data_IF_163334355698
#
_entry.id   IF_163334355698
#
_cell.length_a   1.000
_cell.length_b   1.000
_cell.length_c   1.000
_cell.angle_alpha   90.00
_cell.angle_beta   90.00
_cell.angle_gamma   90.00
#
_symmetry.space_group_name_H-M   'P 1'
#
loop_
_entity.id
_entity.type
_entity.pdbx_description
1 polymer ?
#
# COMPACT_ATOMS: atom_id res chain seq x y z
N UNK A 1 5.22 32.36 6.95
CA UNK A 1 5.70 32.17 5.78
C UNK A 1 4.44 31.64 4.31
N UNK A 2 4.45 31.81 3.49
CA UNK A 2 3.62 31.73 2.41
C UNK A 2 3.82 31.84 1.10
N UNK A 3 3.52 30.83 0.40
CA UNK A 3 3.79 30.98 -0.73
C UNK A 3 2.76 30.67 -2.36
N UNK A 4 2.97 31.61 -3.44
CA UNK A 4 1.72 31.66 -4.26
C UNK A 4 2.10 30.78 -5.48
N UNK A 5 1.23 29.72 -5.88
CA UNK A 5 1.29 29.12 -7.23
C UNK A 5 0.42 28.88 -8.10
N UNK A 6 0.37 27.95 -9.09
CA UNK A 6 -0.73 27.29 -9.66
C UNK A 6 -0.85 26.00 -10.18
N UNK A 7 -1.77 25.68 -9.68
CA UNK A 7 -1.58 23.87 -10.08
C UNK A 7 -1.88 23.79 -11.33
N UNK A 8 -0.45 23.14 -11.77
CA UNK A 8 -0.01 22.34 -12.82
C UNK A 8 -0.73 21.22 -13.28
N UNK A 9 -0.67 20.66 -12.75
CA UNK A 9 -1.60 18.83 -13.00
C UNK A 9 -2.04 18.24 -11.88
N UNK A 10 -3.27 17.54 -11.75
CA UNK A 10 -3.65 16.72 -11.26
C UNK A 10 -3.53 14.90 -11.74
N UNK A 11 -2.42 14.38 -10.62
CA UNK A 11 -2.62 13.32 -11.09
C UNK A 11 -3.63 11.91 -10.22
N UNK A 12 -4.19 11.21 -10.67
CA UNK A 12 -4.67 9.49 -10.18
C UNK A 12 -4.26 9.52 -8.96
N UNK A 13 -4.88 8.03 -8.33
CA UNK A 13 -4.12 6.82 -7.91
C UNK A 13 -2.51 6.90 -8.07
N UNK A 14 -1.75 7.19 -6.59
CA UNK A 14 -0.40 6.49 -7.08
C UNK A 14 0.08 5.94 -5.63
N UNK A 15 1.56 5.37 -5.34
CA UNK A 15 1.72 5.15 -4.26
C UNK A 15 2.93 5.52 -4.12
N UNK A 16 2.90 5.61 -2.46
CA UNK A 16 4.17 6.11 -1.58
C UNK A 16 5.21 5.39 -1.88
N UNK A 17 6.45 5.79 -1.80
CA UNK A 17 8.01 5.04 -1.27
C UNK A 17 7.37 4.04 -0.62
N UNK A 18 6.41 4.16 0.60
CA UNK A 18 5.97 2.49 1.41
C UNK A 18 5.22 1.75 0.76
N UNK A 19 4.75 1.67 -0.41
CA UNK A 19 3.41 1.12 -0.94
C UNK A 19 1.99 1.57 0.09
N UNK A 20 2.06 3.24 0.60
CA UNK A 20 1.00 3.01 0.73
C UNK A 20 -0.30 4.26 -0.37
N UNK A 21 -0.97 3.58 -0.66
CA UNK A 21 -1.90 4.08 -1.86
C UNK A 21 -2.52 5.35 -1.62
N UNK A 22 -2.08 6.50 -2.42
CA UNK A 22 -2.86 7.79 -2.17
C UNK A 22 -4.24 7.73 -3.47
N UNK A 23 -5.17 8.48 -2.97
CA UNK A 23 -5.93 8.58 -3.95
C UNK A 23 -5.85 10.26 -4.77
N UNK A 24 -4.76 9.71 -5.34
CA UNK A 24 -4.16 11.38 -6.24
C UNK A 24 -3.57 11.75 -5.55
N UNK A 25 -2.85 13.20 -6.30
CA UNK A 25 -1.81 13.95 -5.80
C UNK A 25 -2.15 15.31 -6.49
N UNK A 26 -1.85 16.65 -6.12
CA UNK A 26 -2.13 18.29 -6.72
C UNK A 26 -0.43 18.35 -6.66
N UNK A 27 0.36 18.67 -8.14
CA UNK A 27 1.44 19.25 -8.08
C UNK A 27 0.78 20.75 -8.80
N UNK A 28 1.90 21.65 -7.78
CA UNK A 28 1.67 22.76 -7.92
C UNK A 28 3.26 23.86 -8.20
N UNK A 29 3.58 24.48 -8.97
CA UNK A 29 4.60 25.55 -8.94
C UNK A 29 5.25 26.15 -7.87
N UNK A 30 4.22 26.42 -6.47
CA UNK A 30 4.90 26.51 -5.61
C UNK A 30 6.09 26.55 -4.77
N UNK A 31 6.33 26.95 -3.89
CA UNK A 31 7.68 26.73 -3.67
C UNK A 31 7.23 26.56 -2.21
N UNK A 32 7.92 24.96 -2.02
CA UNK A 32 7.77 24.41 -0.55
C UNK A 32 9.22 24.48 0.04
N UNK A 33 8.88 25.27 1.25
CA UNK A 33 10.16 26.14 2.05
C UNK A 33 9.86 24.94 3.46
N UNK A 34 10.92 24.94 3.79
CA UNK A 34 11.23 24.09 5.51
C UNK A 34 9.66 24.44 6.33
N UNK A 35 9.44 23.46 6.44
CA UNK A 35 8.36 23.49 7.46
C UNK A 35 6.70 23.13 7.03
N UNK A 36 6.62 23.81 5.39
CA UNK A 36 5.44 23.43 4.57
C UNK A 36 5.13 22.41 4.61
N UNK A 37 5.72 21.20 4.91
CA UNK A 37 5.17 19.97 5.20
C UNK A 37 4.31 20.06 6.19
N UNK A 38 2.46 19.27 6.38
CA UNK A 38 1.71 19.22 6.80
C UNK A 38 0.83 20.72 7.19
N UNK A 39 1.36 21.88 5.80
CA UNK A 39 0.77 22.88 6.09
C UNK A 39 -0.81 21.93 4.82
N UNK A 40 -1.89 22.87 5.03
CA UNK A 40 -2.68 22.99 3.90
C UNK A 40 -2.28 24.12 2.25
N UNK A 41 -2.21 23.45 1.45
CA UNK A 41 -3.02 23.96 0.18
C UNK A 41 -4.27 24.96 0.25
N UNK A 42 -4.53 26.16 0.37
CA UNK A 42 -5.78 26.49 0.31
C UNK A 42 -5.48 27.08 -1.37
N UNK A 43 -6.79 27.36 -1.77
CA UNK A 43 -7.26 28.39 -2.99
C UNK A 43 -7.63 29.40 -2.93
N UNK A 44 -8.00 30.28 -3.89
CA UNK A 44 -7.90 32.24 -3.75
C UNK A 44 -9.43 32.56 -2.87
N UNK A 45 -10.10 32.03 -2.49
CA UNK A 45 -11.39 31.97 -1.62
C UNK A 45 -10.88 31.14 0.22
N UNK A 46 -10.21 30.58 0.15
CA UNK A 46 -9.36 30.41 1.39
C UNK A 46 -9.56 28.86 1.87
N UNK A 47 -10.45 28.21 1.37
CA UNK A 47 -11.00 26.84 1.12
C UNK A 47 -9.83 25.75 1.01
N UNK A 48 -9.89 25.17 2.06
CA UNK A 48 -8.07 23.66 2.07
C UNK A 48 -8.71 23.04 0.77
N UNK A 49 -7.43 22.42 0.05
CA UNK A 49 -7.53 21.83 -1.47
C UNK A 49 -6.77 20.80 -0.94
N UNK A 50 -5.93 20.96 -0.06
CA UNK A 50 -4.87 19.72 0.23
C UNK A 50 -4.47 19.77 1.45
N UNK A 51 -3.40 18.57 1.82
CA UNK A 51 -1.99 19.01 2.31
C UNK A 51 -0.57 18.66 1.62
N UNK A 52 0.29 19.89 1.91
CA UNK A 52 1.27 19.39 1.51
C UNK A 52 2.23 18.57 2.18
N UNK A 53 2.67 18.07 1.38
CA UNK A 53 4.12 17.12 1.38
C UNK A 53 5.54 16.97 0.56
N UNK A 54 6.43 17.47 1.12
CA UNK A 54 7.92 17.63 0.55
C UNK A 54 8.70 16.32 0.15
N UNK A 55 7.96 15.56 0.87
CA UNK A 55 8.79 13.78 0.77
C UNK A 55 7.85 12.71 -0.09
N UNK A 56 6.95 13.20 -0.93
CA UNK A 56 5.93 12.21 -1.57
C UNK A 56 6.89 12.42 -2.91
N UNK A 57 7.06 13.74 -3.55
CA UNK A 57 7.47 13.64 -4.65
C UNK A 57 8.79 13.68 -4.86
N UNK A 58 9.21 13.11 -5.16
CA UNK A 58 11.34 12.72 -5.38
C UNK A 58 11.64 14.04 -5.84
N UNK A 59 11.98 14.89 -4.44
CA UNK A 59 12.46 16.47 -4.44
C UNK A 59 11.40 17.34 -5.29
N UNK A 60 10.14 17.22 -5.53
CA UNK A 60 9.44 18.11 -5.86
C UNK A 60 8.21 17.72 -4.94
N UNK A 61 7.58 19.04 -3.97
CA UNK A 61 6.65 19.13 -3.33
C UNK A 61 5.08 18.55 -3.82
N UNK A 62 4.60 17.79 -3.14
CA UNK A 62 2.91 17.01 -4.01
C UNK A 62 2.25 17.45 -2.68
N UNK A 63 0.68 18.00 -2.37
CA UNK A 63 -0.15 18.16 -2.00
C UNK A 63 -1.24 16.70 -2.42
N UNK A 64 -1.68 15.82 -1.01
CA UNK A 64 -2.95 15.39 -1.08
C UNK A 64 -3.76 15.72 -1.23
N UNK A 65 -5.07 15.55 -1.81
CA UNK A 65 -6.10 16.24 -2.25
C UNK A 65 -6.98 16.46 -1.20
N UNK A 66 -7.85 17.17 -0.49
CA UNK A 66 -8.88 17.10 0.87
C UNK A 66 -9.92 15.63 0.40
N UNK A 67 -9.76 15.29 -0.52
CA UNK A 67 -11.11 14.60 -0.48
C UNK A 67 -10.30 12.56 -0.04
N UNK A 68 -9.35 12.59 -0.56
CA UNK A 68 -8.11 11.79 -0.19
C UNK A 68 -8.15 11.83 1.52
N UNK A 69 -7.62 13.07 2.12
CA UNK A 69 -7.93 13.00 3.38
C UNK A 69 -8.77 12.81 3.89
N UNK A 70 -10.13 13.22 3.89
CA UNK A 70 -11.30 12.65 4.38
C UNK A 70 -11.32 11.57 4.83
N UNK A 71 -11.59 10.41 4.56
CA UNK A 71 -11.77 9.24 5.17
C UNK A 71 -10.25 8.86 6.00
N UNK A 72 -8.95 9.31 5.91
CA UNK A 72 -7.83 9.17 6.71
C UNK A 72 -8.34 10.05 7.94
N UNK A 73 -9.01 10.93 7.37
CA UNK A 73 -9.37 12.21 9.04
C UNK A 73 -10.62 11.31 9.59
N UNK A 74 -11.28 10.99 8.87
CA UNK A 74 -12.72 10.08 9.33
C UNK A 74 -12.29 8.98 10.68
N UNK A 75 -11.04 8.35 10.19
CA UNK A 75 -10.81 7.25 10.74
C UNK A 75 -10.47 7.67 12.04
N UNK A 76 -9.20 8.87 11.47
CA UNK A 76 -8.50 9.40 12.97
C UNK A 76 -9.64 9.56 14.26
N UNK A 77 -10.43 10.51 13.88
CA UNK A 77 -11.54 11.09 14.35
C UNK A 77 -12.25 9.89 15.32
N UNK A 78 -12.94 8.51 14.48
CA UNK A 78 -13.67 7.45 14.66
C UNK A 78 -12.70 6.81 15.89
N UNK A 79 -11.52 6.76 15.37
CA UNK A 79 -10.83 5.43 16.43
C UNK A 79 -9.33 5.49 16.62
N UNK A 80 -8.75 7.09 16.61
CA UNK A 80 -7.59 7.65 17.02
C UNK A 80 -6.44 6.72 16.14
N UNK A 81 -6.36 6.33 15.27
CA UNK A 81 -5.58 5.78 14.73
C UNK A 81 -6.15 5.39 12.63
N UNK A 82 -5.66 4.88 12.16
CA UNK A 82 -5.73 4.54 10.58
C UNK A 82 -5.32 2.95 10.43
N UNK A 83 -6.33 2.77 10.56
CA UNK A 83 -6.30 0.96 10.23
C UNK A 83 -5.39 0.38 9.24
N UNK A 84 -4.67 -0.75 9.50
CA UNK A 84 -3.83 -1.04 8.55
C UNK A 84 -4.70 -2.92 8.97
N UNK A 85 -4.60 -3.49 7.61
CA UNK A 85 -4.50 -4.83 7.58
C UNK A 85 -3.33 -5.46 7.76
N UNK A 86 -3.35 -6.80 8.34
CA UNK A 86 -1.63 -7.09 8.98
C UNK A 86 -1.67 -8.63 8.48
N UNK A 87 -0.65 -9.41 7.85
CA UNK A 87 -0.68 -10.66 7.52
C UNK A 87 0.46 -11.22 8.59
N UNK A 88 1.73 -10.53 8.87
CA UNK A 88 2.35 -10.90 9.83
C UNK A 88 3.80 -11.79 9.36
N UNK A 89 4.32 -11.20 8.06
CA UNK A 89 4.89 -11.69 6.56
C UNK A 89 6.30 -11.32 7.42
N UNK A 90 7.73 -11.31 6.75
CA UNK A 90 8.73 -10.54 5.74
C UNK A 90 8.78 -11.33 4.59
N UNK A 91 8.86 -10.81 3.82
CA UNK A 91 8.88 -11.32 2.24
C UNK A 91 9.71 -10.82 1.56
N UNK A 92 10.60 -11.49 0.17
CA UNK A 92 11.38 -10.59 -0.49
C UNK A 92 11.02 -11.12 -1.96
N UNK A 93 11.26 -10.04 -3.28
CA UNK A 93 10.96 -10.53 -4.46
C UNK A 93 11.47 -12.33 -4.86
N UNK A 94 11.31 -12.80 -5.61
CA UNK A 94 11.89 -14.04 -6.11
C UNK A 94 11.32 -14.20 -7.46
N UNK A 95 12.30 -14.25 -8.23
CA UNK A 95 12.25 -14.69 -9.80
C UNK A 95 11.91 -16.31 -9.44
N UNK A 96 10.88 -16.97 -10.56
CA UNK A 96 10.33 -18.13 -10.42
C UNK A 96 10.94 -18.91 -11.54
N UNK A 97 11.37 -20.09 -11.57
CA UNK A 97 11.61 -20.79 -12.60
C UNK A 97 10.52 -20.85 -13.98
N UNK A 98 11.20 -21.06 -15.31
CA UNK A 98 9.95 -21.04 -16.70
C UNK A 98 9.19 -22.60 -16.62
N UNK A 99 9.20 -23.51 -15.72
CA UNK A 99 8.53 -24.62 -15.50
C UNK A 99 7.31 -23.88 -14.76
N UNK A 100 7.63 -23.06 -13.69
CA UNK A 100 6.51 -22.91 -12.34
C UNK A 100 5.87 -21.79 -13.66
N UNK A 101 6.38 -20.75 -13.39
CA UNK A 101 5.86 -19.43 -14.59
C UNK A 101 4.54 -20.12 -15.25
N UNK A 102 5.19 -21.09 -16.68
CA UNK A 102 4.12 -22.02 -17.52
C UNK A 102 2.91 -22.04 -16.64
N UNK A 103 3.44 -22.95 -15.72
CA UNK A 103 2.37 -22.97 -14.98
C UNK A 103 1.03 -22.09 -14.30
N UNK A 104 2.19 -20.82 -14.49
CA UNK A 104 1.22 -19.33 -13.37
C UNK A 104 0.80 -18.66 -14.75
N UNK A 105 0.18 -19.05 -15.73
CA UNK A 105 -0.29 -18.11 -16.89
C UNK A 105 1.38 -17.18 -17.32
N UNK A 106 2.36 -17.60 -17.09
CA UNK A 106 3.23 -16.81 -17.52
C UNK A 106 4.06 -15.78 -16.54
N UNK A 107 3.46 -16.01 -15.58
CA UNK A 107 3.26 -15.20 -14.27
C UNK A 107 5.06 -15.77 -13.80
N UNK A 108 6.38 -14.35 -13.82
CA UNK A 108 7.74 -14.49 -13.82
C UNK A 108 8.50 -14.62 -12.41
N UNK A 109 7.74 -14.37 -11.43
CA UNK A 109 7.91 -13.33 -10.05
C UNK A 109 6.70 -13.59 -9.04
N UNK A 110 7.52 -13.66 -8.03
CA UNK A 110 6.27 -13.85 -6.59
C UNK A 110 6.93 -13.13 -5.30
N UNK A 111 6.38 -13.38 -4.21
CA UNK A 111 6.93 -12.97 -3.38
C UNK A 111 7.74 -14.29 -2.14
N UNK A 112 8.52 -14.51 -1.85
CA UNK A 112 9.62 -15.55 -1.26
C UNK A 112 9.17 -15.08 0.48
N UNK A 113 8.41 -15.94 0.73
CA UNK A 113 8.25 -15.58 2.55
C UNK A 113 9.55 -16.06 3.03
N UNK A 114 9.95 -15.00 3.98
CA UNK A 114 11.57 -15.34 4.61
C UNK A 114 11.28 -15.51 6.24
N UNK A 115 9.81 -14.74 6.86
CA UNK A 115 9.76 -14.72 7.68
C UNK A 115 8.18 -15.10 8.16
N UNK A 116 7.64 -15.68 8.86
CA UNK A 116 6.26 -15.69 9.89
C UNK A 116 6.36 -15.55 11.02
N UNK A 117 5.98 -14.43 11.33
CA UNK A 117 5.82 -14.68 12.60
C UNK A 117 4.35 -14.98 13.57
N UNK A 118 4.82 -15.65 14.78
CA UNK A 118 4.06 -16.42 15.67
C UNK A 118 2.91 -16.28 16.15
N UNK A 119 1.56 -16.92 15.73
CA UNK A 119 0.20 -16.46 16.19
C UNK A 119 -0.13 -15.44 14.94
N UNK A 120 0.43 -15.29 14.45
CA UNK A 120 -0.07 -14.52 12.94
C UNK A 120 -1.10 -14.73 12.02
N UNK A 121 -1.75 -14.04 11.39
CA UNK A 121 -2.91 -14.43 10.43
C UNK A 121 -2.03 -15.10 9.20
N UNK A 122 -1.00 -15.21 9.25
CA UNK A 122 -0.08 -15.92 8.23
C UNK A 122 0.08 -17.16 8.87
N UNK A 123 0.42 -17.35 10.44
CA UNK A 123 1.08 -18.23 11.31
C UNK A 123 -0.24 -18.98 11.22
N UNK A 124 -1.47 -18.29 11.53
CA UNK A 124 -2.71 -18.82 11.72
C UNK A 124 -3.23 -19.76 10.27
N UNK A 125 -2.98 -19.64 9.46
CA UNK A 125 -3.27 -19.92 8.37
C UNK A 125 -2.28 -21.10 7.48
N UNK A 126 -1.51 -21.36 8.11
CA UNK A 126 -0.69 -22.59 7.85
C UNK A 126 0.39 -21.94 6.60
N UNK A 127 0.68 -20.42 6.61
CA UNK A 127 1.89 -19.91 5.54
C UNK A 127 2.91 -20.41 6.20
N UNK A 128 4.08 -20.60 5.32
CA UNK A 128 5.53 -21.63 5.98
C UNK A 128 6.69 -20.45 5.51
N UNK A 129 7.93 -20.21 5.98
CA UNK A 129 8.65 -19.82 5.72
C UNK A 129 9.34 -20.68 4.02
N UNK A 130 9.71 -19.89 3.00
CA UNK A 130 10.09 -20.75 2.11
C UNK A 130 9.09 -20.91 0.91
N UNK A 131 8.01 -20.56 1.26
CA UNK A 131 6.34 -20.26 0.30
C UNK A 131 6.91 -19.15 -0.67
N UNK A 132 6.49 -19.39 -1.47
CA UNK A 132 6.13 -18.02 -2.82
C UNK A 132 5.07 -17.93 -2.90
N UNK A 133 3.98 -16.71 -2.64
CA UNK A 133 3.10 -15.84 -2.46
C UNK A 133 3.18 -15.39 -3.95
N UNK A 134 1.95 -15.93 -4.94
CA UNK A 134 1.43 -15.83 -6.44
C UNK A 134 0.32 -14.91 -6.31
N UNK A 135 -0.45 -15.07 -5.78
CA UNK A 135 -1.86 -14.46 -5.75
C UNK A 135 -1.94 -14.32 -4.47
N UNK A 136 -2.62 -12.64 -4.38
CA UNK A 136 -3.89 -12.15 -3.11
C UNK A 136 -4.71 -11.91 -3.31
N UNK A 137 -5.80 -12.28 -2.67
CA UNK A 137 -6.97 -11.61 -2.60
C UNK A 137 -7.77 -11.55 -4.27
N UNK A 138 -7.60 -12.99 -4.81
CA UNK A 138 -7.75 -13.26 -6.29
C UNK A 138 -6.88 -11.86 -7.33
N UNK A 139 -5.53 -11.39 -6.66
CA UNK A 139 -5.13 -10.74 -7.81
C UNK A 139 -3.65 -11.39 -7.59
N UNK A 140 -2.81 -11.41 -8.56
CA UNK A 140 -1.44 -11.61 -8.84
C UNK A 140 -0.53 -10.42 -8.06
N UNK A 141 0.04 -11.38 -7.05
CA UNK A 141 1.33 -10.53 -6.26
C UNK A 141 2.54 -11.03 -7.41
N UNK A 142 3.58 -9.80 -7.52
CA UNK A 142 4.70 -9.71 -8.37
C UNK A 142 6.21 -9.51 -7.68
N UNK A 143 5.39 -8.26 -6.21
CA UNK A 143 6.57 -7.35 -5.97
C UNK A 143 5.79 -7.52 -4.34
N UNK A 144 6.17 -6.15 -3.11
CA UNK A 144 5.98 -5.97 -2.41
C UNK A 144 4.91 -4.89 -2.41
N UNK A 145 4.84 -4.25 -3.41
CA UNK A 145 4.05 -3.27 -3.24
C UNK A 145 2.65 -3.66 -3.78
N UNK A 146 2.63 -4.51 -4.94
CA UNK A 146 1.07 -5.18 -5.15
C UNK A 146 0.49 -5.99 -3.73
N UNK A 147 1.29 -6.48 -3.20
CA UNK A 147 0.65 -6.99 -1.41
C UNK A 147 0.45 -5.68 -0.85
N UNK A 148 1.22 -4.95 -0.45
CA UNK A 148 0.87 -3.73 -0.07
C UNK A 148 -0.27 -3.23 -0.11
N UNK A 149 -0.78 -3.10 -1.06
CA UNK A 149 -2.19 -2.34 -1.71
C UNK A 149 -3.55 -3.29 -1.69
N UNK A 150 -2.58 -4.89 -1.63
CA UNK A 150 -4.53 -5.58 -1.20
C UNK A 150 -4.65 -5.40 -0.02
N UNK A 151 -3.49 -4.97 1.07
CA UNK A 151 -3.64 -5.08 2.49
C UNK A 151 -4.71 -3.80 2.95
N UNK A 152 -5.70 -3.64 2.41
CA UNK A 152 -6.96 -2.58 2.98
C UNK A 152 -7.10 -2.58 4.20
N UNK A 153 -7.66 -1.48 4.98
CA UNK A 153 -8.37 -1.68 6.21
C UNK A 153 -10.04 -2.15 5.93
N UNK A 154 -10.69 -2.27 4.80
CA UNK A 154 -11.79 -3.47 4.57
C UNK A 154 -11.46 -4.43 4.24
N UNK A 155 -10.78 -5.15 4.23
CA UNK A 155 -10.06 -6.77 4.84
C UNK A 155 -10.00 -7.49 5.71
N UNK A 156 -9.69 -6.56 6.95
CA UNK A 156 -9.54 -6.65 8.47
C UNK A 156 -10.76 -7.29 9.00
N UNK A 157 -10.55 -8.97 9.49
CA UNK A 157 -11.27 -10.02 10.11
C UNK A 157 -11.73 -10.38 8.95
N UNK A 158 -11.42 -10.75 7.51
CA UNK A 158 -12.09 -11.17 6.18
C UNK A 158 -11.21 -11.98 6.09
N UNK A 159 -11.72 -14.07 5.73
CA UNK A 159 -10.93 -14.80 4.96
C UNK A 159 -10.69 -14.04 3.12
N UNK A 160 -9.29 -14.16 3.13
CA UNK A 160 -8.94 -13.82 2.10
C UNK A 160 -7.80 -14.58 1.48
N UNK A 161 -8.22 -15.21 -0.13
CA UNK A 161 -7.57 -16.24 -0.43
C UNK A 161 -6.25 -15.80 -0.87
N UNK A 162 -5.09 -16.75 -0.67
CA UNK A 162 -4.06 -16.45 -1.07
C UNK A 162 -3.51 -17.92 -1.80
N UNK A 163 -2.87 -17.47 -3.08
CA UNK A 163 -2.41 -18.55 -3.78
C UNK A 163 -0.72 -18.73 -3.32
N UNK A 164 -0.32 -19.67 -3.16
CA UNK A 164 1.36 -20.18 -2.66
C UNK A 164 2.04 -20.79 -3.62
N UNK A 165 2.40 -21.14 -4.14
CA UNK A 165 3.54 -22.10 -4.32
C UNK A 165 4.80 -22.81 -3.02
N UNK A 166 4.32 -23.81 -2.50
CA UNK A 166 5.15 -24.98 -1.55
C UNK A 166 6.02 -26.01 -2.00
N UNK A 167 6.96 -26.15 -2.30
CA UNK A 167 8.08 -27.12 -2.98
C UNK A 167 7.55 -27.23 -4.48
N UNK A 168 7.05 -26.24 -5.35
CA UNK A 168 6.76 -26.16 -6.63
C UNK A 168 5.17 -26.70 -7.02
N UNK A 169 4.58 -26.62 -5.86
CA UNK A 169 2.94 -27.28 -5.59
C UNK A 169 2.28 -26.20 -5.40
N UNK A 170 1.45 -25.12 -6.62
CA UNK A 170 -0.07 -24.46 -6.61
C UNK A 170 -0.83 -24.52 -5.24
N UNK A 171 -0.49 -24.35 -4.07
CA UNK A 171 -1.95 -24.33 -2.99
C UNK A 171 -2.21 -23.33 -2.45
N UNK A 172 -3.67 -23.19 -2.08
CA UNK A 172 -4.26 -22.21 -1.80
C UNK A 172 -4.66 -21.92 -0.04
N UNK A 173 -4.19 -20.77 0.49
CA UNK A 173 -4.71 -21.00 1.96
C UNK A 173 -5.65 -19.52 1.67
N UNK A 174 -6.62 -19.71 3.00
CA UNK A 174 -7.80 -18.64 3.43
C UNK A 174 -7.15 -17.90 4.54
N UNK A 175 -6.41 -16.67 4.28
CA UNK A 175 -5.97 -15.89 5.89
C UNK A 175 -6.75 -15.14 6.32
N UNK A 176 -7.14 -14.88 7.18
CA UNK A 176 -7.97 -14.06 7.97
C UNK A 176 -7.26 -12.76 8.46
N UNK A 177 -7.04 -11.85 7.74
CA UNK A 177 -6.02 -10.38 8.33
C UNK A 177 -6.74 -10.35 9.37
N UNK A 178 -5.76 -9.87 10.18
CA UNK A 178 -5.49 -9.08 11.45
C UNK A 178 -5.61 -7.57 11.00
N UNK A 179 -5.77 -6.78 12.44
CA UNK A 179 -5.46 -5.25 12.28
C UNK A 179 -3.47 -5.17 12.64
N UNK A 180 -3.28 -4.45 12.34
CA UNK A 180 -1.93 -3.70 12.97
C UNK A 180 -1.79 -2.73 13.91
N UNK A 181 -1.72 -3.14 15.50
CA UNK A 181 -1.98 -2.31 16.18
C UNK A 181 -0.68 -0.99 16.46
#
# INVERSE_FOLDING_TARGET
MASFGVVGSIGGAWRTFRGTEVEGYLRSDTTFYPGFSGGPLVDVEGRVVGLNSSRLGRGAGLTIPAVALARIVGDLLATGKVRRAYLGISSQGARLPEALAAALDGQESGLLIVSVEPGSPADQAGLLIGDILVAFAGTTVTDTDDLQALLGAGRIGQPTPARILRGGTATELAITLGERA
#
